data_IF_887810122380
#
_entry.id   IF_887810122380
#
_cell.length_a   1.000
_cell.length_b   1.000
_cell.length_c   1.000
_cell.angle_alpha   90.00
_cell.angle_beta   90.00
_cell.angle_gamma   90.00
#
_symmetry.space_group_name_H-M   'P 1'
#
loop_
_entity.id
_entity.type
_entity.pdbx_description
1 polymer ?
#
# COMPACT_ATOMS: atom_id res chain seq x y z
N UNK A 1 -5.97 -0.99 -14.13
CA UNK A 1 -5.25 0.50 -14.23
C UNK A 1 -3.66 0.32 -15.31
N UNK A 2 -2.89 -0.52 -14.45
CA UNK A 2 -1.65 -1.25 -15.29
C UNK A 2 -1.80 -1.73 -16.81
N UNK A 3 -2.99 -2.18 -17.25
CA UNK A 3 -3.50 -2.78 -18.38
C UNK A 3 -3.88 -1.58 -19.48
N UNK A 4 -3.91 -0.17 -18.83
CA UNK A 4 -4.62 1.23 -19.11
C UNK A 4 -3.79 2.05 -18.90
N UNK A 5 -2.33 1.82 -18.75
CA UNK A 5 -1.07 2.57 -18.56
C UNK A 5 -1.08 4.00 -19.68
N UNK A 6 -1.19 3.62 -20.45
CA UNK A 6 -1.32 5.07 -21.61
C UNK A 6 -2.41 5.92 -21.48
N UNK A 7 -3.77 5.64 -21.25
CA UNK A 7 -5.14 6.41 -21.16
C UNK A 7 -4.69 7.27 -19.53
N UNK A 8 -4.13 6.43 -18.56
CA UNK A 8 -3.68 7.27 -17.41
C UNK A 8 -2.62 8.08 -17.62
N UNK A 9 -1.99 8.08 -18.16
CA UNK A 9 -0.94 9.16 -18.65
C UNK A 9 -1.42 10.47 -19.23
N UNK A 10 -2.34 9.78 -20.57
CA UNK A 10 -2.95 10.84 -21.54
C UNK A 10 -3.60 11.66 -20.63
N UNK A 11 -4.85 11.35 -19.68
CA UNK A 11 -5.58 11.93 -18.86
C UNK A 11 -4.77 12.66 -17.37
N UNK A 12 -3.62 12.22 -17.32
CA UNK A 12 -2.79 12.95 -15.88
C UNK A 12 -2.28 14.10 -16.95
N UNK A 13 -1.56 14.20 -17.99
CA UNK A 13 -0.87 15.21 -18.65
C UNK A 13 -1.74 16.74 -19.02
N UNK A 14 -3.29 15.82 -19.87
CA UNK A 14 -4.47 16.98 -19.47
C UNK A 14 -4.96 17.47 -18.40
N UNK A 15 -4.72 16.97 -17.52
CA UNK A 15 -5.48 17.26 -16.22
C UNK A 15 -4.06 17.95 -15.22
N UNK A 16 -3.02 18.18 -15.46
CA UNK A 16 -1.69 18.63 -15.18
C UNK A 16 -0.78 19.64 -15.92
N UNK A 17 -1.35 19.71 -17.01
CA UNK A 17 -0.27 20.54 -17.82
C UNK A 17 0.58 19.85 -18.32
N UNK A 18 1.23 18.17 -18.34
CA UNK A 18 2.83 17.60 -18.42
C UNK A 18 2.60 17.01 -19.94
N UNK A 19 3.85 16.73 -19.82
CA UNK A 19 4.02 15.47 -20.80
C UNK A 19 5.15 14.56 -20.74
N UNK A 20 4.63 13.93 -19.92
CA UNK A 20 5.03 12.45 -19.32
C UNK A 20 4.78 11.47 -20.06
N UNK A 21 5.49 10.38 -20.83
CA UNK A 21 5.44 9.11 -21.32
C UNK A 21 5.06 7.80 -20.18
N UNK A 22 4.89 7.15 -20.50
CA UNK A 22 4.74 5.21 -19.74
C UNK A 22 6.05 5.19 -19.31
N UNK A 23 7.19 5.49 -19.72
CA UNK A 23 8.45 5.14 -19.04
C UNK A 23 8.93 6.29 -17.90
N UNK A 24 8.14 7.52 -17.98
CA UNK A 24 8.07 8.50 -16.66
C UNK A 24 7.78 8.00 -15.23
N UNK A 25 7.01 7.21 -15.56
CA UNK A 25 6.02 6.93 -14.23
C UNK A 25 6.99 5.50 -13.87
N UNK A 26 6.38 5.28 -12.40
CA UNK A 26 7.12 3.86 -12.18
C UNK A 26 6.11 3.41 -11.56
N UNK A 27 5.68 2.39 -12.73
CA UNK A 27 4.16 1.85 -11.93
C UNK A 27 4.61 0.29 -11.03
N UNK A 28 5.68 0.30 -10.86
CA UNK A 28 6.24 -1.30 -10.00
C UNK A 28 5.65 -0.92 -8.52
N UNK A 29 5.16 0.25 -7.53
CA UNK A 29 4.89 0.81 -6.42
C UNK A 29 3.27 1.42 -7.06
N UNK A 30 2.46 0.85 -7.60
CA UNK A 30 1.15 1.44 -8.03
C UNK A 30 0.44 0.89 -7.22
N UNK A 31 -0.61 1.54 -6.40
CA UNK A 31 -1.46 0.73 -5.39
C UNK A 31 -3.05 1.63 -5.48
N UNK A 32 -3.84 0.59 -6.16
CA UNK A 32 -5.34 0.56 -6.00
C UNK A 32 -5.86 1.11 -4.61
N UNK A 33 -6.52 2.29 -4.58
CA UNK A 33 -7.34 2.47 -3.17
C UNK A 33 -9.04 2.59 -3.72
N UNK A 34 -9.60 1.26 -2.93
CA UNK A 34 -11.03 1.77 -3.17
C UNK A 34 -11.42 2.28 -1.98
N UNK A 35 -12.66 3.29 -2.19
CA UNK A 35 -13.24 4.30 -1.50
C UNK A 35 -14.62 3.97 -1.44
N UNK A 36 -15.36 3.18 -0.52
CA UNK A 36 -16.83 2.69 -0.55
C UNK A 36 -17.67 3.05 0.66
N UNK A 37 -18.71 3.40 0.98
CA UNK A 37 -19.48 3.30 2.68
C UNK A 37 -19.62 1.73 2.87
N UNK A 38 -19.28 0.56 2.25
CA UNK A 38 -19.65 -0.81 2.49
C UNK A 38 -19.12 -1.83 1.58
N UNK A 39 -18.58 -2.98 2.29
CA UNK A 39 -17.98 -4.16 1.97
C UNK A 39 -18.46 -5.03 2.01
N UNK A 40 -18.30 -6.00 1.28
CA UNK A 40 -18.62 -7.65 1.67
C UNK A 40 -17.66 -8.44 2.30
N UNK A 41 -17.84 -9.38 3.40
CA UNK A 41 -16.20 -10.25 4.25
C UNK A 41 -16.22 -10.39 2.72
N UNK A 42 -16.58 -11.16 1.81
CA UNK A 42 -15.53 -11.80 0.46
C UNK A 42 -14.93 -10.87 0.28
N UNK A 43 -14.93 -8.83 0.07
CA UNK A 43 -14.08 -8.06 -0.07
C UNK A 43 -13.20 -7.84 0.64
N UNK A 44 -13.87 -7.76 1.98
CA UNK A 44 -12.46 -7.87 2.72
C UNK A 44 -11.63 -8.81 2.45
N UNK A 45 -11.70 -9.97 2.97
CA UNK A 45 -10.81 -11.03 3.27
C UNK A 45 -10.01 -10.91 1.48
N UNK A 46 -10.32 -10.96 0.74
CA UNK A 46 -9.94 -10.71 -0.76
C UNK A 46 -8.89 -9.01 -1.07
N UNK A 47 -8.94 -8.67 -0.08
CA UNK A 47 -7.82 -7.56 0.30
C UNK A 47 -6.61 -7.69 1.29
N UNK A 48 -7.37 -8.00 1.95
CA UNK A 48 -6.41 -8.84 3.12
C UNK A 48 -4.73 -9.36 2.95
N UNK A 49 -4.90 -9.87 1.48
CA UNK A 49 -3.63 -10.45 1.24
C UNK A 49 -2.47 -9.71 1.27
N UNK A 50 -1.06 -9.88 1.91
CA UNK A 50 -0.09 -9.24 2.38
C UNK A 50 0.46 -8.78 1.15
N UNK A 51 0.22 -9.56 -0.18
CA UNK A 51 1.51 -8.78 -1.32
C UNK A 51 0.30 -8.35 -2.72
N UNK A 52 -0.88 -7.46 -1.82
CA UNK A 52 -2.35 -7.49 -3.02
C UNK A 52 -1.58 -6.12 -2.74
N UNK A 53 -1.30 -5.10 -4.12
CA UNK A 53 -1.40 -3.66 -4.02
C UNK A 53 -2.57 -3.04 -4.11
N UNK A 54 -3.64 -3.14 -3.13
CA UNK A 54 -5.16 -3.08 -2.73
C UNK A 54 -5.16 -2.45 -1.25
N UNK A 55 -5.59 -1.36 -1.52
CA UNK A 55 -6.13 -1.02 -0.37
C UNK A 55 -7.54 -0.24 0.07
N UNK A 56 -8.67 -0.55 1.06
CA UNK A 56 -9.58 -0.20 1.16
C UNK A 56 -9.98 0.95 2.02
N UNK A 57 -10.76 1.82 1.81
CA UNK A 57 -10.90 3.01 2.64
C UNK A 57 -12.57 3.04 3.07
N UNK A 58 -12.74 3.30 4.13
CA UNK A 58 -14.44 3.02 4.55
C UNK A 58 -14.68 4.50 4.53
N UNK A 59 -15.77 5.25 3.90
CA UNK A 59 -16.10 6.83 3.99
C UNK A 59 -17.65 6.43 3.96
N UNK A 60 -18.03 7.07 5.30
CA UNK A 60 -19.25 6.83 5.88
C UNK A 60 -19.81 8.54 6.27
N UNK A 61 -20.66 9.32 5.32
CA UNK A 61 -21.34 10.39 5.94
C UNK A 61 -22.46 10.62 6.93
N UNK A 62 -22.40 11.04 8.20
CA UNK A 62 -23.53 10.95 9.16
C UNK A 62 -24.13 12.45 8.91
N UNK A 63 -25.46 12.31 9.40
CA UNK A 63 -26.31 14.03 9.88
C UNK A 63 -25.20 14.85 10.26
N UNK A 64 -25.60 16.28 10.08
CA UNK A 64 -24.70 17.13 10.57
C UNK A 64 -23.18 17.63 9.68
N UNK A 65 -22.98 17.25 8.75
CA UNK A 65 -21.60 17.18 7.69
C UNK A 65 -20.72 16.65 8.42
N UNK A 66 -20.80 15.66 9.18
CA UNK A 66 -19.61 14.96 9.73
C UNK A 66 -19.29 13.36 8.44
N UNK A 67 -18.00 13.51 8.49
CA UNK A 67 -17.41 12.68 7.58
C UNK A 67 -16.42 11.55 8.65
N UNK A 68 -16.90 10.08 8.37
CA UNK A 68 -15.70 9.27 8.62
C UNK A 68 -14.97 8.72 7.46
N UNK A 69 -13.18 8.78 7.91
CA UNK A 69 -13.37 7.72 7.11
C UNK A 69 -11.99 6.80 7.86
N UNK A 70 -12.18 5.69 7.51
CA UNK A 70 -11.68 4.36 8.14
C UNK A 70 -11.28 3.64 7.57
N UNK A 71 -9.83 3.75 7.55
CA UNK A 71 -8.67 2.80 7.06
C UNK A 71 -8.43 1.38 6.95
N UNK A 72 -9.36 0.40 6.54
CA UNK A 72 -9.34 -0.67 6.56
C UNK A 72 -7.76 -1.68 6.30
N UNK A 73 -6.88 -1.88 7.68
CA UNK A 73 -6.31 -2.66 7.92
C UNK A 73 -5.64 -4.06 7.57
N UNK A 74 -4.68 -4.31 6.83
CA UNK A 74 -4.39 -5.95 6.75
C UNK A 74 -3.73 -6.50 8.10
N UNK A 75 -4.59 -7.38 8.25
CA UNK A 75 -3.89 -8.00 9.08
C UNK A 75 -3.55 -9.78 9.15
N UNK A 76 -3.70 -9.80 7.63
CA UNK A 76 -2.91 -11.67 7.16
C UNK A 76 -2.07 -11.27 7.09
N UNK A 77 -1.15 -12.28 7.40
CA UNK A 77 0.22 -12.67 7.10
C UNK A 77 -0.09 -13.18 5.20
N UNK A 78 -0.64 -13.32 4.58
CA UNK A 78 -0.87 -15.07 3.61
C UNK A 78 -0.75 -14.08 2.50
N UNK A 79 -0.03 -14.88 1.95
CA UNK A 79 0.35 -14.34 0.03
C UNK A 79 -0.91 -15.42 -0.58
N UNK A 80 -1.02 -14.43 -1.76
CA UNK A 80 -1.96 -15.06 -3.07
C UNK A 80 -1.70 -15.98 -3.61
N UNK A 81 -0.16 -16.52 -3.49
CA UNK A 81 -0.01 -17.29 -4.03
C UNK A 81 0.41 -18.89 -2.57
N UNK A 82 -0.39 -19.20 -1.82
CA UNK A 82 -0.48 -19.58 -0.68
C UNK A 82 -1.82 -20.36 -0.32
N UNK A 83 -2.94 -19.84 -1.08
CA UNK A 83 -4.15 -20.23 -0.82
C UNK A 83 -4.40 -20.50 -2.55
N UNK A 84 -4.29 -19.70 -3.67
CA UNK A 84 -4.98 -19.92 -4.96
C UNK A 84 -3.58 -19.94 -5.99
N UNK A 85 -3.41 -21.58 -5.97
CA UNK A 85 -2.47 -22.28 -6.88
C UNK A 85 -2.58 -22.04 -8.28
N UNK A 86 -3.56 -21.54 -8.76
CA UNK A 86 -4.01 -21.16 -9.96
C UNK A 86 -4.84 -20.04 -10.37
N UNK A 87 -4.43 -19.21 -10.23
CA UNK A 87 -4.86 -17.65 -9.55
C UNK A 87 -3.81 -16.63 -11.77
N UNK A 88 -4.79 -16.87 -12.52
CA UNK A 88 -4.93 -15.65 -13.33
C UNK A 88 -4.44 -14.64 -13.57
N UNK A 89 -4.29 -14.38 -12.58
CA UNK A 89 -4.02 -13.08 -11.98
C UNK A 89 -2.61 -12.45 -11.07
N UNK A 90 -1.48 -13.73 -12.52
CA UNK A 90 -0.44 -13.55 -12.45
C UNK A 90 0.37 -12.27 -13.16
N UNK A 91 -0.77 -11.63 -14.21
CA UNK A 91 0.28 -10.45 -15.01
C UNK A 91 -0.52 -9.37 -14.09
N UNK A 92 -0.87 -8.65 -13.03
CA UNK A 92 -0.96 -7.77 -11.77
C UNK A 92 -0.13 -8.02 -11.28
N UNK A 93 0.12 -9.13 -10.17
CA UNK A 93 1.23 -9.03 -8.78
C UNK A 93 2.66 -9.16 -9.68
N UNK A 94 2.71 -9.54 -11.05
CA UNK A 94 4.36 -9.29 -11.42
C UNK A 94 4.68 -7.93 -12.10
N UNK A 95 3.84 -7.01 -12.55
CA UNK A 95 3.86 -5.55 -11.96
C UNK A 95 4.19 -5.20 -11.54
N UNK A 96 3.64 -5.08 -10.35
CA UNK A 96 3.59 -4.39 -9.00
C UNK A 96 4.46 -5.31 -7.70
N UNK A 97 5.54 -4.75 -7.58
CA UNK A 97 6.08 -5.55 -6.01
C UNK A 97 5.58 -4.42 -4.98
N UNK A 98 4.78 -5.64 -3.86
CA UNK A 98 4.87 -4.83 -2.27
C UNK A 98 5.91 -5.32 -1.85
N UNK A 99 6.66 -4.22 -1.37
CA UNK A 99 8.01 -4.26 -0.42
C UNK A 99 7.92 -4.69 0.93
N UNK A 100 8.44 -5.32 1.52
CA UNK A 100 8.67 -5.99 3.20
C UNK A 100 9.22 -5.86 3.48
N UNK A 101 9.67 -5.62 4.74
CA UNK A 101 10.91 -5.13 6.02
C UNK A 101 11.79 -6.21 5.41
N UNK A 102 11.30 -7.54 5.19
CA UNK A 102 12.39 -8.20 5.01
C UNK A 102 13.41 -8.67 3.62
N UNK A 103 12.80 -7.81 2.57
CA UNK A 103 13.37 -7.34 1.30
C UNK A 103 15.01 -6.57 1.53
N UNK A 104 14.53 -5.99 2.40
CA UNK A 104 15.97 -4.82 2.70
C UNK A 104 17.20 -5.68 4.19
N UNK A 105 16.57 -6.19 4.76
CA UNK A 105 17.42 -7.27 5.34
C UNK A 105 18.26 -8.28 5.08
N UNK A 106 17.77 -8.68 3.68
CA UNK A 106 19.11 -9.46 2.81
C UNK A 106 20.28 -9.19 2.89
N UNK A 107 21.27 -8.21 2.92
CA UNK A 107 22.44 -7.64 2.83
C UNK A 107 22.50 -6.68 4.22
N UNK A 108 21.30 -7.07 5.21
CA UNK A 108 22.58 -5.92 6.43
C UNK A 108 22.71 -6.79 7.38
N UNK A 109 23.34 -6.14 7.74
CA UNK A 109 24.52 -6.99 8.94
C UNK A 109 23.41 -6.78 10.05
N UNK A 110 23.77 -8.22 10.83
CA UNK A 110 22.65 -8.49 12.23
C UNK A 110 22.84 -7.50 12.96
N UNK A 111 24.08 -6.28 13.25
CA UNK A 111 23.80 -5.71 14.70
C UNK A 111 22.76 -4.90 13.96
N UNK A 112 23.00 -4.08 12.79
CA UNK A 112 21.90 -2.88 11.76
C UNK A 112 20.66 -3.53 12.38
N UNK A 113 20.40 -4.69 11.87
CA UNK A 113 19.27 -5.02 12.26
C UNK A 113 18.51 -5.32 13.60
N UNK A 114 19.40 -5.30 14.75
CA UNK A 114 19.02 -5.21 16.21
C UNK A 114 18.82 -3.83 16.42
N UNK A 115 19.82 -3.08 15.82
CA UNK A 115 19.21 -1.48 15.93
C UNK A 115 17.99 -0.81 15.74
N UNK A 116 17.58 -1.57 14.09
CA UNK A 116 16.48 -1.18 13.73
C UNK A 116 15.26 -2.04 14.35
N UNK A 117 15.43 -3.25 14.77
CA UNK A 117 14.24 -3.68 15.51
C UNK A 117 13.83 -2.87 16.96
N UNK A 118 15.34 -2.41 17.59
CA UNK A 118 14.89 -1.84 18.68
C UNK A 118 14.73 -0.26 18.71
N UNK A 119 14.67 0.22 17.77
CA UNK A 119 14.37 1.92 17.41
C UNK A 119 12.85 1.18 17.16
N UNK A 120 12.24 1.15 15.96
CA UNK A 120 10.79 -0.32 15.72
C UNK A 120 9.86 -0.11 17.28
N UNK A 121 10.56 -1.23 17.39
CA UNK A 121 9.72 -1.06 19.12
C UNK A 121 9.25 -0.14 20.04
N UNK A 122 10.50 0.27 20.15
CA UNK A 122 10.12 2.07 21.28
C UNK A 122 9.07 2.83 20.01
N UNK A 123 9.09 3.02 18.87
CA UNK A 123 8.35 3.75 18.46
C UNK A 123 6.91 3.52 18.20
N UNK A 124 6.75 2.05 18.35
CA UNK A 124 5.55 1.01 17.74
C UNK A 124 4.76 1.17 19.52
N UNK A 125 5.40 1.59 20.16
CA UNK A 125 5.43 1.65 22.18
C UNK A 125 4.38 3.63 22.05
N UNK A 126 4.81 4.00 21.20
CA UNK A 126 4.08 5.46 21.27
C UNK A 126 2.22 5.35 21.07
N UNK A 127 1.73 3.55 20.32
CA UNK A 127 1.09 3.38 20.03
C UNK A 127 0.09 4.27 19.15
N UNK A 128 -0.64 4.02 17.83
CA UNK A 128 -1.51 4.14 16.61
C UNK A 128 -0.68 4.05 15.52
N UNK A 129 0.96 3.72 15.44
CA UNK A 129 1.81 4.42 14.37
C UNK A 129 1.58 3.15 13.55
N UNK A 130 1.45 3.33 12.02
CA UNK A 130 1.73 2.52 11.07
C UNK A 130 2.78 2.00 10.38
N UNK A 131 3.70 1.34 9.97
CA UNK A 131 4.83 0.91 9.19
C UNK A 131 4.48 0.70 7.47
N UNK A 132 4.69 1.56 7.24
CA UNK A 132 4.51 1.50 5.18
C UNK A 132 5.79 1.45 4.56
N UNK A 133 6.29 0.35 3.83
CA UNK A 133 7.79 -0.19 3.05
C UNK A 133 7.45 0.44 1.91
N UNK A 134 8.13 1.44 1.53
CA UNK A 134 8.58 1.55 0.07
C UNK A 134 10.18 1.34 -0.91
N UNK A 135 9.97 1.14 -1.76
CA UNK A 135 10.85 0.89 -2.77
C UNK A 135 12.22 1.35 -2.26
N UNK A 136 12.47 2.50 -2.34
CA UNK A 136 13.39 3.54 -1.49
C UNK A 136 13.97 3.33 -0.08
N UNK A 137 12.89 3.57 0.13
CA UNK A 137 12.37 4.48 2.26
C UNK A 137 11.58 3.59 3.01
N UNK A 138 11.67 3.21 4.35
CA UNK A 138 10.88 3.19 5.05
C UNK A 138 10.13 4.34 5.01
N UNK A 139 8.91 4.15 5.54
CA UNK A 139 8.20 5.60 5.83
C UNK A 139 6.95 5.41 7.36
N UNK A 140 7.15 5.85 8.28
CA UNK A 140 6.51 5.48 9.23
C UNK A 140 5.40 6.73 9.25
N UNK A 141 3.98 6.16 9.21
CA UNK A 141 2.78 6.58 8.60
C UNK A 141 2.16 7.12 10.26
N UNK A 142 2.48 8.32 10.70
CA UNK A 142 1.92 8.99 11.55
C UNK A 142 2.28 10.21 12.23
N UNK A 143 4.15 10.51 12.19
CA UNK A 143 5.42 11.14 12.42
C UNK A 143 5.42 12.04 11.78
N UNK A 144 4.75 12.35 10.23
CA UNK A 144 4.55 13.13 9.07
C UNK A 144 3.75 14.55 9.69
N UNK A 145 2.55 14.07 10.74
CA UNK A 145 1.58 14.85 10.62
C UNK A 145 1.96 15.95 11.77
N UNK A 146 2.79 15.41 12.81
CA UNK A 146 3.48 16.23 13.57
C UNK A 146 4.43 16.98 12.99
N UNK A 147 5.18 17.41 11.92
CA UNK A 147 6.38 17.92 11.28
C UNK A 147 6.12 18.55 9.59
N UNK A 148 4.62 18.79 9.87
CA UNK A 148 4.23 19.76 9.01
C UNK A 148 3.08 20.79 9.61
#
# INVERSE_FOLDING_TARGET
MLERKADFVLQYNLKKGKSLTTKDIDWNQSKVIFVSPKYTQYQLNASDFKNLPIDLIKVTKYEGNIIDIDFIQKNSNIKVEDIYIDFEQKEVNKEVKVYTEEDYFVNIPQRIQGLYENLKERILEFGDIDIDVKKYTLLLKELLILLM
#
